data_IF_492891501583
#
_entry.id   IF_492891501583
#
_cell.length_a   1.000
_cell.length_b   1.000
_cell.length_c   1.000
_cell.angle_alpha   90.00
_cell.angle_beta   90.00
_cell.angle_gamma   90.00
#
_symmetry.space_group_name_H-M   'P 1'
#
loop_
_entity.id
_entity.type
_entity.pdbx_description
1 polymer ?
#
# COMPACT_ATOMS: atom_id res chain seq x y z
N UNK A 1 11.71 7.72 -7.68
CA UNK A 1 10.63 7.17 -6.76
C UNK A 1 10.96 6.22 -5.60
N UNK A 2 11.64 5.57 -5.80
CA UNK A 2 12.12 4.82 -4.42
C UNK A 2 12.57 5.55 -3.01
N UNK A 3 13.02 7.11 -3.33
CA UNK A 3 12.74 7.93 -2.09
C UNK A 3 11.58 8.19 -1.43
N UNK A 4 10.44 8.37 -2.61
CA UNK A 4 9.22 9.06 -2.39
C UNK A 4 8.20 7.38 -1.89
N UNK A 5 8.61 6.50 -2.19
CA UNK A 5 8.39 5.35 -2.00
C UNK A 5 9.00 5.06 0.00
N UNK A 6 9.66 5.07 0.04
CA UNK A 6 10.23 5.21 1.12
C UNK A 6 9.98 5.93 2.18
N UNK A 7 9.84 7.21 2.04
CA UNK A 7 8.84 8.88 2.23
C UNK A 7 7.38 7.69 2.92
N UNK A 8 7.01 7.61 1.93
CA UNK A 8 5.40 6.72 2.09
C UNK A 8 5.43 5.90 3.26
N UNK A 9 6.34 4.89 3.55
CA UNK A 9 6.58 4.10 3.98
C UNK A 9 6.62 4.33 5.59
N UNK A 10 7.92 5.13 5.48
CA UNK A 10 7.99 5.72 6.93
C UNK A 10 6.42 6.69 7.62
N UNK A 11 6.07 7.28 6.64
CA UNK A 11 4.84 8.30 7.27
C UNK A 11 3.67 6.76 7.88
N UNK A 12 3.95 5.59 6.74
CA UNK A 12 3.17 4.60 7.37
C UNK A 12 3.23 3.86 8.88
N UNK A 13 4.83 4.32 8.92
CA UNK A 13 5.18 3.18 10.23
C UNK A 13 5.01 4.14 11.38
N UNK A 14 5.27 5.69 11.61
CA UNK A 14 5.13 6.87 12.58
C UNK A 14 3.30 6.71 12.67
N UNK A 15 2.20 6.45 11.63
CA UNK A 15 1.13 6.30 12.12
C UNK A 15 0.75 4.95 12.69
N UNK A 16 1.15 3.92 12.43
CA UNK A 16 0.84 2.62 12.26
C UNK A 16 1.58 1.32 13.14
N UNK A 17 2.52 2.17 13.60
CA UNK A 17 3.82 1.13 14.34
C UNK A 17 4.96 0.79 13.50
N UNK A 18 6.10 0.30 13.81
CA UNK A 18 6.79 0.00 12.83
C UNK A 18 6.65 -1.30 12.17
N UNK A 19 7.07 -2.17 10.97
CA UNK A 19 6.69 -3.00 10.66
C UNK A 19 5.37 -3.68 10.66
N UNK A 20 4.45 -2.52 10.40
CA UNK A 20 2.89 -3.14 10.66
C UNK A 20 2.69 -3.77 9.46
N UNK A 21 3.20 -3.78 7.93
CA UNK A 21 2.76 -4.33 7.36
C UNK A 21 2.59 -6.24 7.18
N UNK A 22 3.35 -6.34 8.40
CA UNK A 22 3.53 -7.83 8.81
C UNK A 22 2.58 -8.34 9.03
N UNK A 23 1.65 -7.65 9.83
CA UNK A 23 0.30 -7.75 9.99
C UNK A 23 -0.84 -8.18 8.96
N UNK A 24 -0.25 -7.71 7.72
CA UNK A 24 -0.98 -8.32 6.49
C UNK A 24 -1.19 -9.51 6.06
N UNK A 25 -1.90 -10.20 6.61
CA UNK A 25 -1.74 -11.96 6.87
C UNK A 25 -3.26 -12.81 6.35
N UNK A 26 -4.26 -11.69 6.36
CA UNK A 26 -5.37 -12.97 6.04
C UNK A 26 -6.52 -12.10 4.66
N UNK A 27 -7.71 -12.97 4.22
CA UNK A 27 -8.54 -12.32 3.18
C UNK A 27 -8.94 -10.63 3.09
N UNK A 28 -9.47 -10.60 4.27
CA UNK A 28 -9.37 -9.05 4.21
C UNK A 28 -8.48 -8.28 4.19
N UNK A 29 -7.22 -8.29 4.47
CA UNK A 29 -6.11 -7.53 4.29
C UNK A 29 -5.87 -7.34 3.04
N UNK A 30 -6.12 -8.64 2.48
CA UNK A 30 -6.26 -8.84 0.57
C UNK A 30 -7.08 -7.84 0.04
N UNK A 31 -8.17 -8.25 0.70
CA UNK A 31 -9.81 -6.76 -0.29
C UNK A 31 -9.41 -5.47 0.07
N UNK A 32 -9.18 -5.58 1.33
CA UNK A 32 -8.23 -3.89 1.98
C UNK A 32 -7.32 -3.55 0.97
N UNK A 33 -6.18 -4.06 0.47
CA UNK A 33 -5.09 -3.53 -0.63
C UNK A 33 -5.55 -3.73 -2.06
N UNK A 34 -6.18 -4.68 -2.47
CA UNK A 34 -6.93 -4.83 -3.80
C UNK A 34 -7.56 -3.25 -3.69
N UNK A 35 -8.40 -3.19 -3.13
CA UNK A 35 -9.96 -1.44 -3.14
C UNK A 35 -8.68 -0.49 -2.72
N UNK A 36 -7.67 -0.46 -1.47
CA UNK A 36 -6.66 0.60 -1.61
C UNK A 36 -5.72 1.28 -2.68
N UNK A 37 -5.72 0.21 -3.68
CA UNK A 37 -4.84 0.07 -4.85
C UNK A 37 -5.60 0.85 -6.09
N UNK A 38 -7.04 0.16 -6.38
CA UNK A 38 -7.95 0.93 -7.23
C UNK A 38 -7.94 1.75 -6.66
N UNK A 39 -8.31 2.67 -5.63
CA UNK A 39 -8.49 4.20 -5.64
C UNK A 39 -7.42 4.92 -5.90
N UNK A 40 -6.06 4.19 -5.25
CA UNK A 40 -4.95 5.35 -5.35
C UNK A 40 -4.42 5.28 -7.09
N UNK A 41 -4.71 4.60 -7.82
CA UNK A 41 -4.78 4.41 -8.96
C UNK A 41 -5.39 5.85 -9.77
N UNK A 42 -6.93 5.37 -9.63
CA UNK A 42 -7.88 6.31 -10.13
C UNK A 42 -7.28 7.68 -9.68
N UNK A 43 -7.11 8.58 -8.25
CA UNK A 43 -6.63 9.36 -7.80
C UNK A 43 -4.92 9.53 -8.60
N UNK A 44 -4.01 8.37 -8.78
CA UNK A 44 -3.02 9.52 -9.33
C UNK A 44 -3.83 9.39 -11.38
N UNK A 45 -4.18 8.58 -11.69
CA UNK A 45 -5.06 8.56 -13.05
C UNK A 45 -5.70 10.08 -13.36
N UNK A 46 -6.35 10.94 -12.43
CA UNK A 46 -6.94 11.97 -12.52
C UNK A 46 -6.29 12.93 -11.95
N UNK A 47 -5.15 12.78 -11.44
CA UNK A 47 -3.92 13.83 -11.06
C UNK A 47 -4.42 14.67 -9.82
N UNK A 48 -4.55 14.23 -9.08
CA UNK A 48 -4.83 14.21 -7.86
C UNK A 48 -3.70 14.57 -7.09
N UNK A 49 -3.23 15.62 -6.35
CA UNK A 49 -1.68 15.94 -5.68
C UNK A 49 -1.74 16.02 -4.02
N UNK A 50 -2.99 15.69 -3.35
CA UNK A 50 -2.95 15.87 -1.91
C UNK A 50 -2.26 15.07 -1.31
N UNK A 51 -1.89 13.68 -1.97
CA UNK A 51 -0.92 12.33 -1.31
C UNK A 51 0.20 12.62 -2.25
N UNK A 52 0.80 11.35 -1.70
CA UNK A 52 1.86 10.83 -2.93
C UNK A 52 1.02 9.42 -4.07
N UNK A 53 -0.03 9.65 -4.20
CA UNK A 53 -0.33 8.39 -4.83
C UNK A 53 0.54 7.37 -5.98
N UNK A 54 1.62 7.95 -6.26
CA UNK A 54 2.11 7.38 -7.28
C UNK A 54 2.94 6.11 -6.00
N UNK A 55 3.38 6.82 -5.17
CA UNK A 55 3.93 6.23 -4.35
C UNK A 55 2.85 4.90 -3.28
N UNK A 56 1.89 5.39 -3.03
CA UNK A 56 0.75 4.36 -2.58
C UNK A 56 0.03 3.28 -3.50
N UNK A 57 0.25 3.60 -5.05
CA UNK A 57 0.03 2.39 -5.86
C UNK A 57 1.24 1.42 -5.65
N UNK A 58 2.41 2.12 -5.59
CA UNK A 58 3.61 0.83 -5.64
C UNK A 58 3.23 0.01 -3.65
N UNK A 59 3.39 0.88 -2.96
CA UNK A 59 2.83 -0.02 -1.51
C UNK A 59 2.04 -0.84 -1.62
N UNK A 60 0.72 -0.44 -2.36
CA UNK A 60 -0.37 -1.29 -2.31
C UNK A 60 -0.23 -2.75 -3.39
N UNK A 61 0.35 -2.62 -4.67
CA UNK A 61 0.61 -3.98 -5.28
C UNK A 61 1.91 -4.72 -4.42
N UNK A 62 2.56 -3.99 -3.54
CA UNK A 62 3.59 -5.22 -2.56
C UNK A 62 2.77 -5.43 -1.54
N UNK A 63 1.68 -5.07 -0.97
CA UNK A 63 0.91 -5.39 -0.31
C UNK A 63 0.00 -6.49 -0.58
N UNK A 64 -0.69 -6.17 -1.39
CA UNK A 64 -1.49 -7.62 -2.35
C UNK A 64 -0.54 -8.95 -1.98
N UNK A 65 0.66 -8.71 -2.95
CA UNK A 65 1.43 -10.03 -3.45
C UNK A 65 2.17 -9.92 -1.74
N UNK A 66 2.60 -9.53 -0.92
CA UNK A 66 2.63 -10.08 0.22
C UNK A 66 1.55 -10.65 1.04
N UNK A 67 0.40 -10.39 1.40
CA UNK A 67 -0.54 -11.13 1.41
C UNK A 67 -0.60 -12.20 0.85
N UNK A 68 -1.01 -12.28 -0.88
CA UNK A 68 -1.01 -13.49 -1.32
C UNK A 68 0.02 -14.39 -1.36
N UNK A 69 1.61 -14.28 -0.99
CA UNK A 69 2.66 -14.76 -0.60
C UNK A 69 1.98 -15.65 1.33
N UNK A 70 1.46 -15.06 2.08
CA UNK A 70 1.08 -15.63 3.05
C UNK A 70 0.07 -16.27 2.93
N UNK A 71 -1.05 -16.34 2.28
CA UNK A 71 -2.33 -17.01 1.68
C UNK A 71 -2.04 -18.69 1.31
N UNK A 72 -0.30 -18.56 0.58
CA UNK A 72 -0.25 -19.50 -0.20
C UNK A 72 -1.54 -19.81 -1.53
N UNK A 73 -1.59 -18.46 -2.21
CA UNK A 73 -2.24 -18.43 -3.08
C UNK A 73 -1.80 -17.77 -3.96
#
# INVERSE_FOLDING_TARGET
MLTRFARHMGRGAEKYSDRNWEKFEDKDALERAKSSLLRHVMQLVNGETDEDHAAAVMFNVMAVEHVRSKLND
#
